data_IF_254138622036
#
_entry.id   IF_254138622036
#
_cell.length_a   1.000
_cell.length_b   1.000
_cell.length_c   1.000
_cell.angle_alpha   90.00
_cell.angle_beta   90.00
_cell.angle_gamma   90.00
#
_symmetry.space_group_name_H-M   'P 1'
#
loop_
_entity.id
_entity.type
_entity.pdbx_description
1 polymer ?
#
# COMPACT_ATOMS: atom_id res chain seq x y z
N UNK A 1 11.34 15.60 -13.41
CA UNK A 1 11.70 16.87 -13.49
C UNK A 1 12.74 17.06 -12.40
N UNK A 2 14.06 17.95 -12.46
CA UNK A 2 15.50 18.50 -11.66
C UNK A 2 14.12 19.57 -10.29
N UNK A 3 14.81 18.92 -9.46
CA UNK A 3 14.15 19.69 -8.10
C UNK A 3 12.71 19.26 -7.69
N UNK A 4 12.26 18.92 -7.95
CA UNK A 4 10.95 17.75 -7.48
C UNK A 4 10.93 16.64 -7.04
N UNK A 5 10.27 16.16 -5.95
CA UNK A 5 10.13 14.68 -5.63
C UNK A 5 10.04 14.15 -6.55
N UNK A 6 10.20 12.33 -6.55
CA UNK A 6 10.04 11.40 -7.34
C UNK A 6 8.95 11.20 -7.64
N UNK A 7 8.00 11.05 -7.10
CA UNK A 7 6.42 11.01 -7.15
C UNK A 7 6.03 12.32 -7.57
N UNK A 8 5.09 12.79 -8.74
CA UNK A 8 5.08 13.77 -8.82
C UNK A 8 3.54 13.64 -9.11
N UNK A 9 2.75 12.17 -9.37
CA UNK A 9 1.28 12.31 -9.40
C UNK A 9 1.48 10.81 -9.96
N UNK A 10 0.37 9.79 -10.22
CA UNK A 10 -0.11 9.02 -11.28
C UNK A 10 -0.98 7.90 -10.73
N UNK A 11 -0.74 6.41 -10.98
CA UNK A 11 -1.44 5.37 -10.43
C UNK A 11 -0.42 5.20 -8.85
N UNK A 12 -1.80 5.09 -7.94
CA UNK A 12 -1.18 3.98 -6.55
C UNK A 12 -2.37 2.99 -6.19
N UNK A 13 -1.81 2.14 -5.32
CA UNK A 13 -2.79 1.10 -5.30
C UNK A 13 -2.20 -0.19 -4.91
N UNK A 14 -2.25 -1.47 -5.03
CA UNK A 14 -1.81 -2.24 -5.19
C UNK A 14 -2.43 -3.51 -6.47
N UNK A 15 -1.70 -4.12 -6.27
CA UNK A 15 -1.93 -5.82 -7.10
C UNK A 15 -1.51 -6.91 -6.14
N UNK A 16 -2.58 -7.96 -5.80
CA UNK A 16 -2.88 -9.11 -5.24
C UNK A 16 -2.27 -10.07 -5.78
N UNK A 17 -1.83 -11.13 -4.80
CA UNK A 17 -0.94 -12.19 -5.38
C UNK A 17 -1.32 -13.19 -6.68
N UNK A 18 -2.55 -13.32 -6.16
CA UNK A 18 -3.20 -13.69 -7.08
C UNK A 18 -3.33 -13.23 -8.41
N UNK A 19 -2.80 -12.00 -8.93
CA UNK A 19 -2.58 -11.45 -10.40
C UNK A 19 -1.73 -12.16 -11.25
N UNK A 20 -0.58 -12.82 -10.18
CA UNK A 20 0.70 -13.39 -10.80
C UNK A 20 0.11 -14.66 -11.83
N UNK A 21 -1.16 -15.01 -11.42
CA UNK A 21 -1.29 -15.92 -12.42
C UNK A 21 -1.64 -15.76 -13.68
N UNK A 22 -1.82 -14.48 -13.92
CA UNK A 22 -1.97 -13.69 -15.25
C UNK A 22 -0.62 -13.82 -15.91
N UNK A 23 0.34 -13.43 -15.63
CA UNK A 23 1.74 -13.18 -16.04
C UNK A 23 2.47 -14.94 -16.50
N UNK A 24 1.44 -15.91 -14.94
CA UNK A 24 2.89 -17.26 -14.70
C UNK A 24 1.51 -18.32 -14.89
N UNK A 25 1.74 -18.52 -15.86
CA UNK A 25 0.71 -19.99 -16.70
C UNK A 25 1.11 -21.38 -15.80
N UNK A 26 1.89 -21.41 -15.21
CA UNK A 26 2.39 -22.06 -14.49
C UNK A 26 2.54 -22.39 -13.03
N UNK A 27 1.21 -21.51 -12.91
CA UNK A 27 0.87 -21.19 -11.19
C UNK A 27 -0.41 -21.74 -11.88
N UNK A 28 -0.90 -22.94 -10.76
CA UNK A 28 -2.19 -23.25 -10.64
C UNK A 28 -2.72 -22.80 -8.51
N UNK A 29 -3.45 -21.78 -8.99
CA UNK A 29 -4.20 -21.41 -8.14
C UNK A 29 -5.90 -22.17 -7.87
N UNK A 30 -5.67 -22.93 -6.65
CA UNK A 30 -6.75 -23.85 -6.54
C UNK A 30 -7.67 -22.92 -6.13
N UNK A 31 -9.25 -23.25 -7.18
CA UNK A 31 -10.53 -22.43 -7.33
C UNK A 31 -11.08 -22.34 -6.00
N UNK A 32 -10.90 -23.64 -4.92
CA UNK A 32 -11.40 -23.82 -3.81
C UNK A 32 -10.69 -23.39 -2.66
N UNK A 33 -10.23 -22.05 -2.96
CA UNK A 33 -9.61 -21.09 -1.81
C UNK A 33 -10.49 -21.03 -0.84
N UNK A 34 -10.30 -21.11 0.62
CA UNK A 34 -11.55 -20.46 1.49
C UNK A 34 -11.95 -19.03 1.71
N UNK A 35 -13.41 -18.72 1.03
CA UNK A 35 -13.58 -17.65 1.16
C UNK A 35 -13.22 -17.02 2.68
N UNK A 36 -12.76 -16.15 2.56
CA UNK A 36 -12.43 -15.67 3.93
C UNK A 36 -13.69 -14.08 4.39
N UNK A 37 -14.73 -14.05 3.69
CA UNK A 37 -15.49 -13.14 3.51
C UNK A 37 -15.31 -11.68 3.19
N UNK A 38 -13.63 -11.62 2.59
CA UNK A 38 -12.76 -10.14 2.56
C UNK A 38 -12.54 -10.73 0.44
N UNK A 39 -13.49 -9.76 -0.12
CA UNK A 39 -13.24 -9.68 -1.57
C UNK A 39 -12.17 -8.61 -1.53
N UNK A 40 -11.20 -9.14 -2.22
CA UNK A 40 -10.37 -8.15 -2.87
C UNK A 40 -10.50 -8.11 -4.21
N UNK A 41 -10.14 -6.65 -5.34
CA UNK A 41 -10.07 -6.74 -6.44
C UNK A 41 -8.49 -7.35 -6.74
N UNK A 42 -8.06 -8.28 -8.09
CA UNK A 42 -6.75 -8.75 -8.41
C UNK A 42 -6.01 -7.48 -8.24
N UNK A 43 -6.59 -6.16 -8.73
CA UNK A 43 -5.62 -4.80 -9.19
C UNK A 43 -6.52 -3.67 -8.65
N UNK A 44 -6.72 -2.91 -7.90
CA UNK A 44 -7.17 -1.68 -7.47
C UNK A 44 -5.94 0.08 -7.46
N UNK A 45 -6.12 0.54 -8.23
CA UNK A 45 -5.06 1.62 -8.36
C UNK A 45 -6.47 2.75 -8.32
N UNK A 46 -5.98 3.85 -7.53
CA UNK A 46 -6.46 4.87 -7.69
C UNK A 46 -4.92 6.04 -8.23
N UNK A 47 -5.56 6.93 -9.01
CA UNK A 47 -4.90 8.13 -10.12
C UNK A 47 -4.86 9.17 -8.94
N UNK A 48 -4.18 9.80 -8.81
CA UNK A 48 -3.55 11.06 -8.13
C UNK A 48 -2.81 11.89 -8.89
N UNK A 49 -3.33 13.03 -9.42
CA UNK A 49 -3.30 14.18 -9.73
C UNK A 49 -2.58 15.52 -8.82
N UNK A 50 -3.15 15.03 -7.83
CA UNK A 50 -2.23 16.08 -6.55
C UNK A 50 -1.82 15.75 -5.84
N UNK A 51 -0.36 16.36 -5.49
CA UNK A 51 0.34 15.14 -4.60
C UNK A 51 0.59 16.75 -3.05
N UNK A 52 0.66 15.79 -2.47
CA UNK A 52 1.66 17.01 -1.14
C UNK A 52 2.97 16.04 -0.80
N UNK A 53 4.05 16.75 -1.05
CA UNK A 53 5.21 15.93 -0.52
C UNK A 53 5.84 16.72 0.52
N UNK A 54 6.24 15.71 1.15
CA UNK A 54 7.09 16.40 2.46
C UNK A 54 8.66 16.08 2.30
N UNK A 55 9.51 17.09 1.65
CA UNK A 55 11.05 16.85 2.37
C UNK A 55 11.22 17.29 3.60
N UNK A 56 11.95 16.15 4.31
CA UNK A 56 12.28 15.74 5.62
C UNK A 56 14.07 16.48 5.69
N UNK A 57 14.41 16.34 4.66
CA UNK A 57 16.18 16.52 4.69
C UNK A 57 15.74 18.34 4.13
N UNK A 58 15.35 18.98 3.19
CA UNK A 58 15.30 20.25 2.83
C UNK A 58 14.62 21.21 3.68
N UNK A 59 13.61 20.80 4.64
CA UNK A 59 12.09 21.13 5.48
C UNK A 59 11.63 21.89 4.43
N UNK A 60 11.07 21.33 3.22
CA UNK A 60 10.11 21.78 2.29
C UNK A 60 8.72 21.26 2.37
N UNK A 61 8.12 21.73 1.62
CA UNK A 61 6.66 20.99 0.87
C UNK A 61 6.22 20.97 -0.32
N UNK A 62 6.38 20.48 -0.60
CA UNK A 62 5.99 20.41 -2.39
C UNK A 62 4.67 20.14 -2.40
N UNK A 63 3.68 20.91 -3.26
CA UNK A 63 2.43 20.97 -3.41
C UNK A 63 2.24 20.98 -5.26
N UNK A 64 1.76 20.38 -5.71
CA UNK A 64 1.95 19.42 -6.96
C UNK A 64 1.09 19.29 -7.61
N UNK A 65 0.19 20.03 -8.29
CA UNK A 65 -0.76 19.53 -9.69
C UNK A 65 -0.69 19.06 -10.94
N UNK A 66 -0.87 18.24 -11.42
CA UNK A 66 -0.80 17.60 -12.95
C UNK A 66 -1.98 18.02 -13.03
N UNK A 67 -1.86 18.68 -14.69
CA UNK A 67 -3.05 19.18 -15.55
C UNK A 67 -3.03 18.50 -16.78
N UNK A 68 -4.02 18.35 -17.62
CA UNK A 68 -4.57 18.45 -18.89
C UNK A 68 -3.58 19.33 -19.85
N UNK A 69 -3.37 19.13 -21.20
CA UNK A 69 -2.87 19.97 -21.75
C UNK A 69 -3.98 20.19 -23.21
N UNK A 70 -5.25 19.69 -22.69
CA UNK A 70 -6.09 20.18 -24.06
C UNK A 70 -6.68 21.90 -23.39
N UNK A 71 -6.51 22.79 -23.13
CA UNK A 71 -6.99 23.85 -22.68
C UNK A 71 -6.23 24.83 -21.81
N UNK A 72 -4.74 24.60 -21.39
CA UNK A 72 -3.80 24.48 -20.64
C UNK A 72 -3.88 25.57 -19.91
N UNK A 73 -4.32 27.01 -20.65
CA UNK A 73 -4.57 28.38 -20.40
C UNK A 73 -5.80 28.12 -18.84
N UNK A 74 -6.70 27.35 -19.41
CA UNK A 74 -7.88 27.49 -18.21
C UNK A 74 -7.29 26.62 -17.51
N UNK A 75 -7.08 25.15 -17.35
CA UNK A 75 -6.42 24.38 -16.91
C UNK A 75 -4.99 24.77 -15.71
N UNK A 76 -4.42 25.84 -16.15
CA UNK A 76 -3.13 25.90 -15.13
C UNK A 76 -3.65 27.12 -14.22
N UNK A 77 -4.73 27.86 -14.54
CA UNK A 77 -5.65 28.96 -13.78
C UNK A 77 -6.51 28.37 -12.92
N UNK A 78 -7.20 27.22 -13.20
CA UNK A 78 -7.94 26.63 -12.05
C UNK A 78 -6.75 26.16 -11.10
N UNK A 79 -5.63 25.17 -11.83
CA UNK A 79 -4.83 24.53 -11.09
C UNK A 79 -4.15 25.54 -9.89
N UNK A 80 -3.58 26.01 -10.31
CA UNK A 80 -3.34 27.61 -9.47
C UNK A 80 -3.91 27.93 -8.15
N UNK A 81 -4.91 28.22 -8.36
CA UNK A 81 -6.08 28.24 -7.40
C UNK A 81 -6.28 27.36 -6.76
N UNK A 82 -6.51 26.09 -7.19
CA UNK A 82 -6.25 24.74 -5.98
C UNK A 82 -5.05 24.95 -4.90
N UNK A 83 -4.12 24.93 -6.20
CA UNK A 83 -3.15 24.97 -5.15
C UNK A 83 -2.73 26.10 -4.07
N UNK A 84 -3.49 26.93 -4.41
CA UNK A 84 -3.21 28.20 -3.75
C UNK A 84 -4.11 28.04 -1.85
N UNK A 85 -5.57 27.42 -2.21
CA UNK A 85 -6.45 26.74 -1.64
C UNK A 85 -5.54 25.74 -0.45
N UNK A 86 -4.95 24.83 -0.92
CA UNK A 86 -4.10 23.53 -0.32
C UNK A 86 -3.22 24.38 0.51
N UNK A 87 -2.64 25.19 -0.53
CA UNK A 87 -1.87 25.57 0.45
C UNK A 87 -2.31 26.46 1.81
N UNK A 88 -3.02 26.91 1.79
CA UNK A 88 -3.44 27.90 2.89
C UNK A 88 -4.90 26.36 4.26
N UNK A 89 -4.89 25.69 3.36
CA UNK A 89 -5.38 24.74 4.21
C UNK A 89 -3.98 23.77 4.95
N UNK A 90 -2.97 23.46 4.28
CA UNK A 90 -1.62 23.16 4.84
C UNK A 90 -1.16 23.65 6.18
N UNK A 91 -1.20 25.23 5.45
CA UNK A 91 -0.95 26.69 6.32
C UNK A 91 -1.91 26.71 8.23
N UNK A 92 -2.58 26.83 7.53
CA UNK A 92 -3.95 27.19 9.07
C UNK A 92 -4.51 25.81 9.41
N UNK A 93 -4.53 24.42 9.20
CA UNK A 93 -5.09 23.53 8.84
C UNK A 93 -5.63 23.06 10.15
N UNK A 94 -6.96 23.04 9.93
CA UNK A 94 -8.31 22.86 10.89
C UNK A 94 -7.64 20.71 11.41
N UNK A 95 -7.26 20.68 12.86
CA UNK A 95 -7.28 19.40 13.01
C UNK A 95 -8.77 18.56 13.25
N UNK A 96 -8.67 17.37 12.51
CA UNK A 96 -9.31 16.56 12.14
C UNK A 96 -9.00 15.51 13.38
N UNK A 97 -10.19 15.12 13.98
CA UNK A 97 -9.56 13.54 15.13
C UNK A 97 -10.37 12.70 14.43
N UNK A 98 -9.57 11.36 13.93
CA UNK A 98 -9.87 10.87 13.19
C UNK A 98 -10.10 9.24 14.02
N UNK A 99 -11.54 8.82 13.84
CA UNK A 99 -12.20 8.03 14.80
C UNK A 99 -10.65 6.94 15.46
N UNK A 100 -11.11 6.22 16.55
CA UNK A 100 -9.85 5.25 17.09
C UNK A 100 -10.47 3.82 16.84
N UNK A 101 -9.84 3.43 16.01
CA UNK A 101 -9.75 2.09 15.58
C UNK A 101 -10.03 0.91 16.99
N UNK A 102 -11.38 -0.31 16.87
CA UNK A 102 -11.16 -1.23 17.67
C UNK A 102 -11.56 -2.12 17.30
N UNK A 103 -10.46 -3.39 18.24
CA UNK A 103 -11.31 -4.71 17.50
C UNK A 103 -12.34 -5.36 18.61
N UNK A 104 -13.11 -5.71 17.86
CA UNK A 104 -14.59 -6.47 18.08
C UNK A 104 -14.43 -7.57 18.86
N UNK A 105 -13.59 -8.91 18.25
CA UNK A 105 -13.51 -10.29 18.68
C UNK A 105 -11.58 -10.09 18.70
N UNK A 106 -11.38 -11.55 19.59
CA UNK A 106 -9.94 -11.79 19.03
C UNK A 106 -9.49 -12.16 17.87
N UNK A 107 -8.00 -12.09 17.88
CA UNK A 107 -7.69 -12.88 16.35
C UNK A 107 -7.88 -14.23 16.06
N UNK A 108 -8.35 -15.01 15.08
CA UNK A 108 -8.14 -16.18 14.47
C UNK A 108 -7.37 -16.21 13.54
N UNK A 109 -6.83 -17.49 13.54
CA UNK A 109 -5.23 -17.66 12.92
C UNK A 109 -5.94 -19.05 11.72
N UNK A 110 -5.72 -18.76 10.34
CA UNK A 110 -6.14 -19.49 9.33
C UNK A 110 -5.64 -21.23 9.73
N UNK A 111 -4.05 -20.95 10.19
CA UNK A 111 -3.71 -22.51 10.26
C UNK A 111 -3.61 -21.92 12.09
N UNK A 112 -3.84 -23.14 12.50
CA UNK A 112 -3.46 -23.54 14.22
C UNK A 112 -1.78 -23.60 14.30
N UNK A 113 -1.14 -23.97 15.36
CA UNK A 113 0.48 -23.81 15.41
C UNK A 113 0.74 -25.40 14.94
N UNK A 114 0.10 -26.28 15.38
CA UNK A 114 0.62 -27.58 14.81
C UNK A 114 0.56 -27.77 13.32
N UNK A 115 -0.50 -27.24 12.54
CA UNK A 115 -0.52 -27.03 11.15
C UNK A 115 0.79 -26.20 10.49
N UNK A 116 0.87 -25.26 10.85
CA UNK A 116 1.78 -24.18 10.86
C UNK A 116 3.28 -24.90 10.47
N UNK A 117 3.55 -25.74 11.45
CA UNK A 117 4.66 -26.31 12.05
C UNK A 117 5.06 -26.95 11.14
N UNK A 118 4.07 -27.58 10.76
CA UNK A 118 4.10 -29.06 9.84
C UNK A 118 4.22 -28.54 8.55
N UNK A 119 3.79 -27.28 7.96
CA UNK A 119 3.79 -26.68 6.87
C UNK A 119 5.30 -26.09 6.67
N UNK A 120 5.92 -25.65 7.73
CA UNK A 120 7.24 -24.96 7.84
C UNK A 120 8.70 -26.35 7.76
N UNK A 121 8.17 -27.61 8.30
CA UNK A 121 8.79 -28.92 8.21
C UNK A 121 8.77 -29.19 6.74
N UNK A 122 7.65 -29.17 6.64
CA UNK A 122 7.86 -29.47 4.16
C UNK A 122 8.36 -28.65 3.93
N UNK A 123 8.66 -27.44 4.33
CA UNK A 123 9.30 -25.96 3.24
C UNK A 123 11.10 -26.86 3.26
N UNK A 124 11.45 -27.08 4.76
CA UNK A 124 12.30 -27.15 5.32
C UNK A 124 13.16 -28.15 4.63
N UNK A 125 12.31 -29.64 3.86
CA UNK A 125 12.42 -30.52 3.13
C UNK A 125 12.86 -30.01 2.02
N UNK A 126 12.04 -29.04 1.28
CA UNK A 126 12.41 -29.01 -0.22
C UNK A 126 13.36 -27.73 -0.19
N UNK A 127 14.03 -27.27 0.41
CA UNK A 127 15.24 -26.71 0.66
C UNK A 127 16.15 -27.50 0.50
N UNK A 128 16.08 -28.64 1.77
CA UNK A 128 17.25 -29.35 1.83
C UNK A 128 17.39 -29.79 0.26
N UNK A 129 16.07 -30.66 -0.29
CA UNK A 129 16.16 -31.32 -1.71
C UNK A 129 16.97 -31.09 -2.95
N UNK A 130 17.10 -29.23 -2.75
CA UNK A 130 17.33 -28.32 -3.40
C UNK A 130 16.30 -27.58 -4.66
N UNK A 131 15.07 -28.44 -4.47
CA UNK A 131 13.97 -27.81 -5.25
C UNK A 131 13.79 -25.77 -4.90
N UNK A 132 13.73 -25.45 -3.52
CA UNK A 132 13.70 -23.58 -3.31
C UNK A 132 14.63 -23.17 -2.80
N UNK A 133 14.99 -21.96 -2.68
CA UNK A 133 16.58 -21.97 -2.18
C UNK A 133 15.32 -20.73 -0.39
N UNK A 134 14.12 -20.70 -0.76
CA UNK A 134 13.84 -19.74 0.27
C UNK A 134 11.93 -19.76 0.11
N UNK A 135 11.33 -19.63 1.07
CA UNK A 135 10.23 -19.66 0.79
C UNK A 135 9.48 -18.87 2.01
N UNK A 136 8.28 -18.06 2.03
CA UNK A 136 7.53 -17.46 2.46
C UNK A 136 6.07 -17.92 3.13
N UNK A 137 6.20 -18.46 3.97
CA UNK A 137 4.87 -19.35 4.50
C UNK A 137 3.86 -17.97 5.55
N UNK A 138 2.83 -17.93 4.93
CA UNK A 138 2.09 -16.88 5.28
C UNK A 138 0.90 -17.50 6.02
N UNK A 139 0.33 -17.06 7.25
CA UNK A 139 -0.33 -17.08 8.34
C UNK A 139 -1.60 -16.22 8.28
N UNK A 140 -2.75 -15.88 7.48
CA UNK A 140 -3.46 -15.46 7.72
C UNK A 140 -4.15 -14.81 9.01
N UNK A 141 -4.71 -13.44 9.37
CA UNK A 141 -5.24 -13.68 11.00
C UNK A 141 -6.60 -12.64 10.66
N UNK A 142 -7.81 -12.85 10.81
CA UNK A 142 -9.07 -12.12 10.99
C UNK A 142 -9.31 -11.96 12.23
N UNK A 143 -10.08 -10.64 12.55
CA UNK A 143 -11.11 -10.08 13.82
C UNK A 143 -11.59 -9.69 13.34
N UNK A 144 -12.96 -9.33 13.67
CA UNK A 144 -13.61 -7.67 13.63
C UNK A 144 -13.53 -6.97 13.95
N UNK A 145 -13.36 -5.91 13.05
CA UNK A 145 -12.65 -4.30 14.00
C UNK A 145 -14.01 -3.45 13.34
N UNK A 146 -14.24 -2.03 13.59
CA UNK A 146 -14.88 -1.09 13.76
C UNK A 146 -13.62 0.62 13.96
N UNK A 147 -13.89 0.81 12.75
CA UNK A 147 -13.70 2.41 12.74
C UNK A 147 -12.49 2.01 11.80
N UNK A 148 -10.94 3.28 12.44
CA UNK A 148 -10.37 3.02 10.95
C UNK A 148 -8.84 2.72 11.32
N UNK A 149 -8.49 2.24 10.51
CA UNK A 149 -6.77 1.93 10.40
C UNK A 149 -5.81 3.17 10.62
N UNK A 150 -5.91 4.26 10.68
CA UNK A 150 -4.95 5.38 10.33
C UNK A 150 -4.41 5.34 11.53
N UNK A 151 -4.93 5.25 12.74
CA UNK A 151 -4.29 5.48 13.67
C UNK A 151 -3.70 3.85 14.67
N UNK A 152 -3.50 2.97 13.65
CA UNK A 152 -2.87 1.75 13.63
C UNK A 152 -1.48 1.81 13.28
N UNK A 153 -1.57 2.51 11.73
CA UNK A 153 -0.89 2.90 11.33
C UNK A 153 -0.16 3.87 11.83
N UNK A 154 -0.27 4.40 12.26
CA UNK A 154 0.39 6.01 13.44
C UNK A 154 1.57 5.22 14.09
N UNK A 155 1.19 3.97 14.50
CA UNK A 155 0.98 3.40 15.72
C UNK A 155 2.53 2.96 14.83
N UNK A 156 2.09 1.73 14.30
CA UNK A 156 2.87 0.82 13.32
C UNK A 156 4.35 2.13 12.69
N UNK A 157 4.08 2.47 11.93
CA UNK A 157 4.90 3.66 11.64
C UNK A 157 6.32 4.03 12.73
N UNK A 158 6.07 3.96 14.01
CA UNK A 158 7.00 4.03 15.67
C UNK A 158 7.97 2.69 15.96
N UNK A 159 7.03 1.67 16.02
CA UNK A 159 7.06 0.09 16.42
C UNK A 159 8.09 -0.43 15.60
N UNK A 160 7.43 -0.45 14.22
CA UNK A 160 7.79 -1.17 13.21
C UNK A 160 8.29 -0.52 11.71
N UNK A 161 9.26 0.38 12.04
CA UNK A 161 9.68 1.46 10.92
C UNK A 161 10.16 0.56 9.21
N UNK A 162 10.19 0.90 8.66
CA UNK A 162 10.73 0.51 7.43
C UNK A 162 10.40 1.14 6.27
N UNK A 163 11.91 1.59 5.02
CA UNK A 163 11.72 2.33 4.12
C UNK A 163 10.55 2.69 3.09
N UNK A 164 9.78 1.39 3.04
CA UNK A 164 8.57 1.67 2.38
C UNK A 164 7.11 1.61 3.25
N UNK A 165 6.03 3.16 3.77
CA UNK A 165 5.50 2.70 4.54
C UNK A 165 4.15 3.44 3.94
N UNK A 166 2.78 2.75 3.89
CA UNK A 166 1.82 3.07 3.33
C UNK A 166 0.90 3.66 3.82
N UNK A 167 -0.19 3.97 3.74
CA UNK A 167 -1.70 3.70 4.28
C UNK A 167 -2.28 4.27 2.88
N UNK A 168 -3.25 3.43 2.53
CA UNK A 168 -4.21 3.62 1.45
C UNK A 168 -5.34 3.50 2.13
N UNK A 169 -6.62 4.52 1.60
CA UNK A 169 -8.07 4.41 1.66
C UNK A 169 -8.89 4.47 0.75
N UNK A 170 -9.72 3.91 0.87
CA UNK A 170 -10.58 4.33 -0.43
C UNK A 170 -12.25 3.86 0.50
N UNK A 171 -13.56 4.22 -0.38
CA UNK A 171 -14.88 4.14 0.05
C UNK A 171 -14.81 2.24 0.60
N UNK A 172 -14.15 1.32 0.54
CA UNK A 172 -14.80 -0.10 0.54
C UNK A 172 -13.42 -0.68 1.46
N UNK A 173 -12.07 0.12 1.29
CA UNK A 173 -11.17 -0.46 1.47
C UNK A 173 -10.04 0.25 2.71
N UNK A 174 -9.32 -0.24 3.52
CA UNK A 174 -8.67 0.54 3.96
C UNK A 174 -7.38 -0.30 4.24
N UNK A 175 -6.03 -0.22 4.09
CA UNK A 175 -4.53 -0.64 3.69
C UNK A 175 -3.95 0.18 4.35
N UNK A 176 -2.78 -0.98 5.04
CA UNK A 176 -1.71 -0.29 5.79
C UNK A 176 -0.81 -1.10 6.12
N UNK A 177 1.19 -0.41 5.70
CA UNK A 177 1.83 -1.68 6.20
C UNK A 177 3.24 -1.16 6.12
N UNK A 178 4.42 -2.00 6.51
CA UNK A 178 5.24 -1.58 6.83
C UNK A 178 6.04 -2.21 6.05
N UNK A 179 6.91 -1.90 4.50
CA UNK A 179 7.53 -3.33 3.77
C UNK A 179 9.24 -2.89 3.82
N UNK A 180 10.02 -3.54 4.03
CA UNK A 180 11.12 -3.71 4.03
C UNK A 180 12.23 -3.63 2.84
N UNK A 181 11.23 -4.08 1.49
CA UNK A 181 11.77 -4.56 0.06
C UNK A 181 11.16 -4.35 -1.07
N UNK A 182 11.97 -3.79 -1.66
CA UNK A 182 11.33 -3.33 -2.89
C UNK A 182 11.29 -4.19 -3.83
N UNK A 183 10.29 -4.79 -4.35
CA UNK A 183 9.75 -5.87 -5.71
C UNK A 183 10.57 -5.74 -6.95
N UNK A 184 9.81 -4.01 -7.88
CA UNK A 184 11.07 -3.93 -8.28
C UNK A 184 10.74 -2.12 -8.74
N UNK A 185 12.08 -1.87 -9.23
CA UNK A 185 11.77 0.00 -9.12
C UNK A 185 12.23 0.27 -10.75
N UNK A 186 11.77 1.06 -11.12
CA UNK A 186 11.69 0.93 -13.14
C UNK A 186 12.19 2.71 -13.06
N UNK A 187 13.47 3.08 -13.46
CA UNK A 187 13.62 4.61 -13.46
C UNK A 187 14.20 4.75 -14.98
N UNK A 188 13.28 5.35 -15.44
CA UNK A 188 13.70 6.15 -17.07
C UNK A 188 13.49 4.61 -17.83
N UNK A 189 15.52 4.03 -18.25
CA UNK A 189 15.45 2.48 -18.79
C UNK A 189 15.87 1.55 -17.73
N UNK A 190 16.82 1.81 -16.62
CA UNK A 190 17.29 0.90 -15.62
C UNK A 190 15.86 0.01 -14.86
N UNK A 191 16.00 -1.20 -14.66
CA UNK A 191 15.50 -1.70 -13.90
C UNK A 191 16.65 -1.91 -12.38
N UNK A 192 16.26 -1.95 -11.45
CA UNK A 192 16.31 -1.91 -10.24
C UNK A 192 15.86 -2.72 -9.25
#
# INVERSE_FOLDING_TARGET
IPGLPTFTGGLVGYFAYEYSRYGEKTLYFKDDEPDHGISFNDVDLMLFDTVIAFDHNKKVIYLIRTIKTDDLEANYETAKKELDELAHTVACGEYWDVPRGKLLTGFEDEFDRAAFIKEVEKLQHHIKEGDIFQAVLSNGRSAKFEGSLFNAYRVLRTTNPSPYMFYLSSPDLELTGASPETLVKVTGRRLD
#
